data_IF_767908371631
#
_entry.id   IF_767908371631
#
_cell.length_a   1.000
_cell.length_b   1.000
_cell.length_c   1.000
_cell.angle_alpha   90.00
_cell.angle_beta   90.00
_cell.angle_gamma   90.00
#
_symmetry.space_group_name_H-M   'P 1'
#
loop_
_entity.id
_entity.type
_entity.pdbx_description
1 polymer ?
#
# COMPACT_ATOMS: atom_id res chain seq x y z
N UNK A 1 28.61 -13.65 19.78
CA UNK A 1 27.97 -12.39 20.01
C UNK A 1 29.01 -11.66 20.36
N UNK A 2 30.15 -10.92 19.68
CA UNK A 2 31.47 -10.14 20.85
C UNK A 2 30.62 -8.85 21.46
N UNK A 3 30.83 -8.52 22.88
CA UNK A 3 30.75 -7.71 23.30
C UNK A 3 31.86 -6.88 23.95
N UNK A 4 31.24 -5.17 23.77
CA UNK A 4 32.33 -3.97 24.48
C UNK A 4 31.87 -3.57 25.49
N UNK A 5 32.40 -3.19 26.01
CA UNK A 5 33.18 -2.63 27.40
C UNK A 5 32.51 -1.18 27.60
N UNK A 6 31.67 -0.88 28.29
CA UNK A 6 31.06 0.80 28.41
C UNK A 6 32.15 1.92 27.86
N UNK A 7 33.34 1.74 28.14
CA UNK A 7 34.78 2.34 28.30
C UNK A 7 35.29 2.30 26.52
N UNK A 8 34.92 1.17 25.78
CA UNK A 8 34.99 1.23 23.77
C UNK A 8 33.65 1.67 23.86
N UNK A 9 32.66 1.69 24.31
CA UNK A 9 31.78 1.88 23.54
C UNK A 9 31.58 3.63 23.68
N UNK A 10 32.23 4.22 24.66
CA UNK A 10 32.35 5.75 24.88
C UNK A 10 32.77 6.06 23.88
N UNK A 11 34.06 5.50 23.30
CA UNK A 11 34.82 5.76 22.45
C UNK A 11 34.35 5.62 21.07
N UNK A 12 33.34 4.45 20.99
CA UNK A 12 33.40 4.28 19.38
C UNK A 12 32.04 5.36 19.20
N UNK A 13 31.43 5.89 19.95
CA UNK A 13 30.08 6.29 20.06
C UNK A 13 30.41 7.63 20.17
N UNK A 14 31.86 8.59 20.50
CA UNK A 14 32.06 9.98 20.63
C UNK A 14 31.72 10.39 21.84
N UNK A 15 31.57 9.87 22.52
CA UNK A 15 31.16 9.89 24.06
C UNK A 15 31.40 10.35 25.07
N UNK A 16 30.88 10.95 26.22
CA UNK A 16 31.46 10.29 27.77
C UNK A 16 31.14 9.28 28.29
N UNK A 17 31.39 8.58 29.27
CA UNK A 17 31.51 7.00 29.82
C UNK A 17 29.90 7.46 30.75
N UNK A 18 29.57 8.55 31.38
CA UNK A 18 28.37 9.20 32.03
C UNK A 18 27.24 9.03 31.46
N UNK A 19 27.59 9.44 29.24
CA UNK A 19 26.18 9.27 28.70
C UNK A 19 25.96 8.01 27.91
N UNK A 20 27.16 7.11 28.35
CA UNK A 20 27.08 5.39 27.51
C UNK A 20 26.14 5.19 28.66
N UNK A 21 27.00 5.00 30.11
CA UNK A 21 25.81 4.42 31.12
C UNK A 21 24.29 5.31 31.57
N UNK A 22 23.76 5.93 30.95
CA UNK A 22 22.62 6.58 31.13
C UNK A 22 22.04 6.18 30.20
N UNK A 23 22.01 5.89 29.18
CA UNK A 23 22.13 5.24 27.53
C UNK A 23 21.19 3.85 27.95
N UNK A 24 22.25 3.21 28.71
CA UNK A 24 22.07 1.80 29.31
C UNK A 24 20.93 1.64 30.47
N UNK A 25 21.16 2.71 31.11
CA UNK A 25 20.31 2.55 32.78
C UNK A 25 18.58 2.75 32.00
N UNK A 26 18.89 3.84 30.62
CA UNK A 26 17.37 3.82 30.07
C UNK A 26 16.65 3.17 29.53
N UNK A 27 17.33 1.62 28.94
CA UNK A 27 17.21 0.64 28.58
C UNK A 27 17.32 1.16 26.62
N UNK A 28 17.72 1.69 26.71
CA UNK A 28 18.00 2.46 25.27
C UNK A 28 18.86 1.75 24.27
N UNK A 29 19.88 1.16 24.46
CA UNK A 29 20.94 0.02 23.48
C UNK A 29 20.32 -1.15 23.62
N UNK A 30 19.70 -1.59 22.84
CA UNK A 30 19.09 -2.85 22.47
C UNK A 30 19.97 -4.06 22.74
N UNK A 31 19.87 -5.13 23.26
CA UNK A 31 20.06 -6.43 23.80
C UNK A 31 21.80 -5.99 24.58
N UNK A 32 21.46 -4.87 25.56
CA UNK A 32 22.76 -4.76 26.47
C UNK A 32 22.25 -5.34 27.63
N UNK A 33 23.27 -6.30 28.12
CA UNK A 33 23.17 -6.79 29.80
C UNK A 33 24.21 -5.88 30.72
N UNK A 34 23.49 -6.45 31.89
CA UNK A 34 24.14 -6.06 33.11
C UNK A 34 24.83 -7.40 33.67
N UNK A 35 25.94 -7.40 33.76
CA UNK A 35 26.57 -8.60 34.39
C UNK A 35 27.39 -7.53 35.54
N UNK A 36 27.10 -7.82 37.21
CA UNK A 36 27.40 -7.05 38.11
C UNK A 36 27.42 -5.61 38.46
N UNK A 37 28.46 -5.24 37.93
CA UNK A 37 28.65 -3.90 38.21
C UNK A 37 29.31 -3.57 36.69
N UNK A 38 28.64 -3.98 36.34
CA UNK A 38 29.58 -3.76 34.34
C UNK A 38 28.61 -3.96 33.37
N UNK A 39 28.48 -3.61 32.03
CA UNK A 39 27.78 -3.43 30.90
C UNK A 39 28.30 -4.20 29.99
N UNK A 40 27.72 -5.19 29.60
CA UNK A 40 27.66 -5.68 28.09
C UNK A 40 27.19 -5.32 27.27
N UNK A 41 28.00 -4.33 26.07
CA UNK A 41 26.72 -3.82 25.07
C UNK A 41 27.77 -4.80 23.67
N UNK A 42 26.22 -5.14 22.86
CA UNK A 42 26.77 -5.74 21.54
C UNK A 42 28.07 -4.76 20.95
N UNK A 43 28.71 -5.68 19.89
CA UNK A 43 29.55 -4.90 19.59
C UNK A 43 29.10 -4.23 18.02
N UNK A 44 28.30 -4.23 18.04
CA UNK A 44 27.37 -3.96 16.15
C UNK A 44 26.36 -2.96 16.78
N UNK A 45 26.60 -2.71 18.02
CA UNK A 45 25.24 -1.70 18.86
C UNK A 45 25.55 -0.10 18.20
N UNK A 46 24.74 0.56 17.23
CA UNK A 46 24.75 1.90 17.06
C UNK A 46 24.58 3.02 18.44
N UNK A 47 25.02 4.16 18.15
CA UNK A 47 24.54 4.95 19.29
C UNK A 47 23.05 5.45 19.38
N UNK A 48 22.27 5.32 20.57
CA UNK A 48 20.43 5.89 20.46
C UNK A 48 20.72 7.63 19.89
N UNK A 49 19.97 7.58 19.35
CA UNK A 49 19.42 9.39 19.07
C UNK A 49 19.63 10.31 19.90
N UNK A 50 19.34 11.40 20.01
CA UNK A 50 19.44 12.13 21.10
C UNK A 50 17.93 13.04 20.71
N UNK A 51 17.24 12.82 22.15
CA UNK A 51 16.07 13.38 22.37
C UNK A 51 16.02 14.38 22.33
N UNK A 52 16.86 15.37 22.32
CA UNK A 52 16.98 17.03 22.40
C UNK A 52 17.10 17.46 21.00
N UNK A 53 17.90 16.50 20.42
CA UNK A 53 17.88 17.35 18.82
C UNK A 53 16.50 16.92 18.26
N UNK A 54 15.65 16.58 18.30
CA UNK A 54 14.53 16.77 17.69
C UNK A 54 13.12 17.62 17.77
N UNK A 55 13.69 18.48 19.08
CA UNK A 55 12.99 19.27 19.08
C UNK A 55 13.69 20.69 18.42
N UNK A 56 13.64 20.37 16.59
CA UNK A 56 13.06 21.97 16.24
C UNK A 56 11.55 21.74 16.43
N UNK A 57 11.12 23.34 16.77
CA UNK A 57 9.55 23.62 16.82
C UNK A 57 8.88 23.09 15.83
N UNK A 58 7.77 22.06 15.41
CA UNK A 58 7.20 21.68 14.01
C UNK A 58 6.78 23.13 14.08
N UNK A 59 7.68 23.31 12.75
CA UNK A 59 6.93 24.65 12.17
C UNK A 59 5.17 24.02 11.56
N UNK A 60 4.41 24.99 12.03
CA UNK A 60 3.10 24.27 12.34
C UNK A 60 2.82 24.69 10.77
N UNK A 61 2.82 23.78 9.99
CA UNK A 61 2.18 23.30 8.55
C UNK A 61 1.01 24.25 8.79
N UNK A 62 0.51 25.32 7.68
CA UNK A 62 -0.41 26.40 7.68
C UNK A 62 -0.98 25.13 7.03
N UNK A 63 -2.52 25.06 7.33
CA UNK A 63 -3.56 24.80 6.56
C UNK A 63 -3.42 24.80 5.09
N UNK A 64 -3.38 26.11 4.75
CA UNK A 64 -3.14 27.13 3.66
C UNK A 64 -2.35 25.90 2.97
N UNK A 65 -0.91 25.97 3.05
CA UNK A 65 -0.19 25.45 2.59
C UNK A 65 -0.38 24.09 2.04
N UNK A 66 -0.91 22.77 2.76
CA UNK A 66 -1.75 22.01 2.65
C UNK A 66 -3.12 22.24 1.72
N UNK A 67 -3.81 23.10 1.31
CA UNK A 67 -4.82 23.26 0.41
C UNK A 67 -4.12 23.96 -1.09
N UNK A 68 -3.05 24.82 -1.10
CA UNK A 68 -2.32 25.13 -2.35
C UNK A 68 -1.79 23.73 -2.97
N UNK A 69 -1.02 23.01 -2.02
CA UNK A 69 -0.56 21.91 -2.94
C UNK A 69 -1.67 20.85 -3.97
N UNK A 70 -2.58 20.58 -2.44
CA UNK A 70 -3.72 19.82 -3.25
C UNK A 70 -3.98 20.18 -4.31
N UNK A 71 -4.78 21.67 -4.63
CA UNK A 71 -5.16 22.01 -5.60
C UNK A 71 -4.47 22.30 -6.50
N UNK A 72 -2.99 22.30 -6.77
CA UNK A 72 -1.65 22.34 -7.76
C UNK A 72 -1.49 20.77 -7.91
N UNK A 73 -2.01 19.59 -7.18
CA UNK A 73 -1.53 18.48 -7.80
C UNK A 73 -3.01 17.69 -8.02
N UNK A 74 -3.76 17.98 -8.02
CA UNK A 74 -5.51 17.55 -8.78
C UNK A 74 -5.68 18.08 -9.72
N UNK A 75 -4.73 18.35 -10.75
CA UNK A 75 -5.28 18.30 -12.12
C UNK A 75 -4.97 16.75 -12.67
N UNK A 76 -6.13 16.73 -13.85
CA UNK A 76 -5.51 15.01 -14.45
C UNK A 76 -4.01 15.45 -15.22
N UNK A 77 -3.75 13.60 -15.65
CA UNK A 77 -2.63 13.76 -17.06
C UNK A 77 -3.02 14.11 -17.97
N UNK A 78 -2.49 15.01 -19.00
CA UNK A 78 -2.83 14.89 -20.58
C UNK A 78 -3.05 13.54 -21.14
N UNK A 79 -3.99 13.15 -21.55
CA UNK A 79 -4.63 12.01 -22.50
C UNK A 79 -3.91 11.07 -23.21
N UNK A 80 -3.23 11.99 -24.16
CA UNK A 80 -2.11 12.29 -24.95
C UNK A 80 -0.71 12.14 -24.76
N UNK A 81 -0.40 12.46 -23.36
CA UNK A 81 1.30 13.02 -23.45
C UNK A 81 0.92 13.24 -21.79
N UNK A 82 0.89 12.15 -20.93
CA UNK A 82 1.00 12.55 -19.56
C UNK A 82 1.99 13.11 -18.85
N UNK A 83 3.13 12.86 -19.37
CA UNK A 83 4.49 13.57 -19.10
C UNK A 83 4.33 15.08 -19.26
N UNK A 84 4.12 15.76 -20.06
CA UNK A 84 3.57 16.90 -20.56
C UNK A 84 2.83 17.97 -19.05
N UNK A 85 2.37 17.03 -18.11
CA UNK A 85 2.08 17.57 -16.92
C UNK A 85 3.23 18.23 -16.16
N UNK A 86 4.11 17.74 -16.06
CA UNK A 86 5.78 17.97 -15.27
C UNK A 86 5.88 19.34 -16.34
N UNK A 87 5.44 19.99 -17.05
CA UNK A 87 6.10 21.54 -17.66
C UNK A 87 4.78 22.54 -17.12
N UNK A 88 3.75 21.63 -17.15
CA UNK A 88 2.55 22.81 -16.31
C UNK A 88 2.14 22.98 -14.72
N UNK A 89 2.99 21.97 -13.85
CA UNK A 89 3.17 21.77 -12.89
C UNK A 89 4.06 22.71 -12.14
N UNK A 90 3.03 23.66 -11.10
CA UNK A 90 3.53 24.91 -11.17
C UNK A 90 4.59 24.78 -10.37
N UNK A 91 4.90 25.37 -8.92
CA UNK A 91 5.82 24.80 -8.39
C UNK A 91 6.69 24.04 -7.89
N UNK A 92 8.48 23.60 -7.59
CA UNK A 92 9.21 22.71 -7.47
C UNK A 92 8.54 21.40 -6.99
N UNK A 93 7.54 21.97 -5.80
CA UNK A 93 6.36 20.68 -5.23
C UNK A 93 5.43 19.94 -5.72
N UNK A 94 4.71 20.75 -6.94
CA UNK A 94 3.58 19.77 -7.61
C UNK A 94 4.59 19.63 -8.45
N UNK A 95 5.33 19.76 -9.38
CA UNK A 95 5.99 18.76 -10.03
C UNK A 95 6.86 17.64 -9.88
N UNK A 96 7.32 17.73 -8.24
CA UNK A 96 7.88 16.53 -7.72
C UNK A 96 6.71 15.54 -7.63
N UNK A 97 5.64 16.09 -7.01
CA UNK A 97 4.32 14.91 -6.76
C UNK A 97 3.80 14.63 -8.14
N UNK A 98 3.49 15.13 -8.89
CA UNK A 98 3.15 14.43 -10.37
C UNK A 98 4.93 13.42 -10.88
N UNK A 99 5.52 13.88 -10.39
CA UNK A 99 7.12 12.66 -11.22
C UNK A 99 7.23 11.54 -10.30
N UNK A 100 6.37 11.16 -9.13
CA UNK A 100 6.43 10.25 -8.17
C UNK A 100 5.15 9.30 -8.27
N UNK A 101 3.91 10.09 -8.92
CA UNK A 101 2.88 9.49 -9.17
C UNK A 101 3.35 8.90 -10.91
N UNK A 102 4.19 9.91 -11.23
CA UNK A 102 3.67 8.85 -12.84
C UNK A 102 5.00 8.25 -12.94
N UNK A 103 5.92 7.82 -11.72
CA UNK A 103 6.79 6.64 -11.62
C UNK A 103 6.36 5.56 -10.81
N UNK A 104 4.98 5.64 -9.98
CA UNK A 104 4.26 4.59 -9.28
C UNK A 104 3.93 4.39 -10.27
N UNK A 105 2.87 4.79 -11.33
CA UNK A 105 2.20 3.92 -12.47
C UNK A 105 2.90 3.41 -13.38
N UNK A 106 4.13 3.11 -13.78
CA UNK A 106 4.83 2.83 -14.97
C UNK A 106 6.05 1.62 -14.06
N UNK A 107 6.08 1.31 -12.99
CA UNK A 107 6.25 0.40 -12.00
C UNK A 107 7.71 0.98 -11.19
N UNK A 108 8.26 2.10 -11.49
CA UNK A 108 9.61 2.45 -10.73
C UNK A 108 9.33 3.14 -9.24
N UNK A 109 9.37 1.95 -8.71
CA UNK A 109 8.73 2.45 -7.18
C UNK A 109 10.20 3.41 -6.67
N UNK A 110 11.22 2.76 -7.04
CA UNK A 110 12.47 3.66 -6.62
C UNK A 110 12.72 5.33 -6.45
N UNK A 111 11.83 5.21 -8.06
CA UNK A 111 12.14 6.89 -8.18
C UNK A 111 10.76 7.66 -6.89
N UNK A 112 9.57 6.91 -7.34
CA UNK A 112 8.43 7.27 -6.26
C UNK A 112 9.35 8.05 -4.72
N UNK A 113 9.57 6.36 -4.53
CA UNK A 113 10.67 6.44 -3.02
C UNK A 113 11.85 7.97 -2.75
N UNK A 114 12.74 7.92 -4.19
CA UNK A 114 13.73 9.14 -4.23
C UNK A 114 12.75 10.75 -3.92
N UNK A 115 11.48 10.82 -4.99
CA UNK A 115 10.81 12.17 -4.79
C UNK A 115 9.89 12.04 -3.12
N UNK A 116 9.59 10.73 -2.87
CA UNK A 116 9.17 10.79 -1.08
C UNK A 116 10.63 11.47 -0.11
N UNK A 117 12.03 10.88 -0.24
CA UNK A 117 12.56 11.49 0.73
C UNK A 117 13.35 13.02 0.39
N UNK A 118 13.81 13.53 -0.93
CA UNK A 118 13.85 14.53 -1.02
C UNK A 118 12.38 15.46 -0.44
N UNK A 119 11.34 15.68 -0.39
CA UNK A 119 10.81 16.21 0.62
C UNK A 119 10.62 16.49 1.95
N UNK A 120 12.09 15.98 2.32
CA UNK A 120 12.37 16.17 4.02
C UNK A 120 12.55 17.53 4.36
N UNK A 121 11.71 18.11 5.18
CA UNK A 121 12.10 19.46 5.42
C UNK A 121 10.42 20.38 5.06
N UNK A 122 10.00 19.80 3.96
CA UNK A 122 8.94 20.53 3.27
C UNK A 122 7.71 19.28 4.00
N UNK A 123 6.80 20.01 5.32
CA UNK A 123 5.87 18.56 5.61
C UNK A 123 4.75 18.81 4.82
N UNK A 124 4.18 19.92 3.83
CA UNK A 124 3.59 20.04 3.10
C UNK A 124 3.18 19.17 1.87
N UNK A 125 4.17 19.21 1.45
CA UNK A 125 4.84 18.79 0.15
C UNK A 125 4.77 16.69 0.94
N UNK A 126 5.61 16.38 1.58
CA UNK A 126 6.19 15.37 2.41
C UNK A 126 4.21 14.08 2.59
N UNK A 127 3.70 15.52 3.07
CA UNK A 127 2.26 14.58 3.52
C UNK A 127 1.62 14.40 2.13
N UNK A 128 1.84 15.13 1.34
CA UNK A 128 0.90 14.98 -0.07
C UNK A 128 1.81 13.93 -0.65
N UNK A 129 2.78 13.25 -0.42
CA UNK A 129 2.95 12.68 -1.40
C UNK A 129 3.06 11.22 -0.21
N UNK A 130 2.64 10.75 0.87
CA UNK A 130 2.61 9.96 1.42
C UNK A 130 1.49 8.53 0.58
N UNK A 131 0.92 8.69 -0.07
CA UNK A 131 -0.14 8.24 -0.28
C UNK A 131 0.58 7.39 -1.47
N UNK A 132 0.99 7.50 -2.11
CA UNK A 132 2.04 7.11 -3.82
C UNK A 132 3.12 6.63 -2.54
N UNK A 133 3.87 7.28 -1.73
CA UNK A 133 4.79 6.58 -1.06
C UNK A 133 4.40 5.27 -0.66
N UNK A 134 3.44 5.41 0.36
CA UNK A 134 2.56 4.10 0.79
C UNK A 134 2.91 2.88 0.19
N UNK A 135 1.71 3.17 -0.89
CA UNK A 135 1.64 2.22 -2.08
C UNK A 135 2.94 2.14 -2.31
N UNK A 136 3.88 2.46 -2.78
CA UNK A 136 5.21 2.33 -3.45
C UNK A 136 5.89 1.37 -1.90
N UNK A 137 5.82 1.34 -0.90
CA UNK A 137 6.67 0.53 0.17
C UNK A 137 5.91 -0.32 0.55
N UNK A 138 4.89 -0.84 -0.02
CA UNK A 138 3.97 -1.91 0.00
C UNK A 138 4.49 -2.70 -0.99
N UNK A 139 4.77 -1.78 -2.46
CA UNK A 139 5.29 -3.13 -3.67
C UNK A 139 6.84 -3.04 -3.41
N UNK A 140 7.49 -2.57 -2.28
CA UNK A 140 8.72 -3.13 -2.31
C UNK A 140 9.03 -3.93 -0.95
N UNK A 141 8.11 -3.81 -0.46
CA UNK A 141 8.17 -4.68 0.80
C UNK A 141 8.82 -4.02 1.90
N UNK A 142 8.47 -2.97 1.64
CA UNK A 142 9.65 -2.00 2.90
C UNK A 142 9.51 -1.22 3.62
N UNK A 143 9.00 -2.34 4.57
CA UNK A 143 7.84 -1.56 6.22
C UNK A 143 9.05 -1.06 6.94
N UNK A 144 10.36 -0.69 6.85
CA UNK A 144 10.68 0.53 7.38
C UNK A 144 10.88 1.71 7.01
N UNK A 145 10.44 2.10 5.57
CA UNK A 145 10.04 3.19 4.80
C UNK A 145 8.79 3.37 5.54
N UNK A 146 7.79 2.67 5.44
CA UNK A 146 6.11 2.66 6.42
C UNK A 146 6.18 2.99 7.58
N UNK A 147 7.05 2.76 8.39
CA UNK A 147 6.94 2.73 9.87
C UNK A 147 7.78 4.39 9.67
N UNK A 148 8.50 5.09 8.94
CA UNK A 148 8.59 6.34 8.73
C UNK A 148 7.82 7.33 8.91
N UNK A 149 6.98 6.70 7.36
CA UNK A 149 5.61 7.31 7.02
C UNK A 149 4.81 7.46 8.48
N UNK A 150 4.27 6.38 9.03
CA UNK A 150 3.26 6.03 9.86
C UNK A 150 3.49 7.02 10.65
N UNK A 151 4.91 6.90 11.47
CA UNK A 151 5.43 8.24 12.74
C UNK A 151 5.42 9.35 12.02
N UNK A 152 5.15 9.98 11.08
CA UNK A 152 5.24 11.33 10.56
C UNK A 152 3.65 11.49 10.05
N UNK A 153 2.91 10.63 9.81
CA UNK A 153 1.28 11.07 9.75
C UNK A 153 0.76 11.23 11.48
N UNK A 154 1.18 9.92 12.10
CA UNK A 154 0.79 10.04 13.60
C UNK A 154 1.32 11.20 14.13
N UNK A 155 2.23 11.73 14.13
CA UNK A 155 2.89 13.81 14.51
C UNK A 155 1.72 14.10 13.87
N UNK A 156 1.52 14.25 12.76
CA UNK A 156 0.38 15.03 12.07
C UNK A 156 -0.74 15.35 13.02
N UNK A 157 -0.89 13.75 12.87
CA UNK A 157 -2.90 13.97 13.37
C UNK A 157 -2.75 14.62 15.38
N UNK A 158 -1.47 14.46 16.21
CA UNK A 158 -1.21 14.63 17.18
C UNK A 158 -1.16 16.16 17.40
N UNK A 159 -0.40 17.17 15.99
CA UNK A 159 -0.20 18.38 16.17
C UNK A 159 -1.46 18.99 15.41
N UNK A 160 -2.38 18.39 14.89
CA UNK A 160 -3.69 19.63 14.10
C UNK A 160 -4.22 18.54 14.08
N UNK A 161 -5.32 18.71 15.83
CA UNK A 161 -6.54 17.41 15.76
C UNK A 161 -7.72 18.09 15.04
N UNK A 162 -8.35 17.41 14.09
CA UNK A 162 -9.48 17.69 13.93
C UNK A 162 -9.74 18.62 12.57
N UNK A 163 -8.91 19.11 12.07
CA UNK A 163 -8.55 20.14 10.60
C UNK A 163 -8.54 19.32 9.40
N UNK A 164 -7.90 19.94 8.52
CA UNK A 164 -7.50 19.39 7.05
C UNK A 164 -6.65 18.14 7.05
N UNK A 165 -5.20 18.86 7.79
CA UNK A 165 -4.27 18.11 7.96
C UNK A 165 -4.59 16.75 8.53
N UNK A 166 -5.46 16.55 9.77
CA UNK A 166 -5.61 15.22 10.29
C UNK A 166 -6.49 14.53 9.00
N UNK A 167 -7.35 14.70 8.64
CA UNK A 167 -7.95 14.53 7.89
C UNK A 167 -7.69 13.63 6.95
N UNK A 168 -6.15 14.45 6.02
CA UNK A 168 -5.66 13.45 5.29
C UNK A 168 -4.74 12.71 5.82
N UNK A 169 -4.18 13.25 7.04
CA UNK A 169 -3.28 12.22 6.96
C UNK A 169 -3.63 10.46 7.60
N UNK A 170 -5.34 10.57 8.35
CA UNK A 170 -5.79 9.26 8.39
C UNK A 170 -6.48 8.78 7.03
N UNK A 171 -6.53 9.67 6.32
CA UNK A 171 -7.28 8.85 4.75
C UNK A 171 -5.65 8.29 4.39
N UNK A 172 -4.38 8.82 4.56
CA UNK A 172 -3.21 8.59 3.87
C UNK A 172 -2.76 6.78 4.71
N UNK A 173 -3.04 6.55 5.92
CA UNK A 173 -3.24 5.33 6.79
C UNK A 173 -4.25 4.44 6.31
N UNK A 174 -5.35 5.35 6.14
CA UNK A 174 -6.29 4.14 5.71
C UNK A 174 -5.86 3.53 4.30
N UNK A 175 -5.43 4.25 3.28
CA UNK A 175 -4.44 3.47 2.15
C UNK A 175 -3.66 2.24 2.53
N UNK A 176 -3.30 2.29 3.57
CA UNK A 176 -2.48 0.95 3.89
C UNK A 176 -2.90 -0.18 4.06
N UNK A 177 -4.32 0.12 4.96
CA UNK A 177 -5.17 -0.80 5.65
C UNK A 177 -5.77 -1.16 4.26
N UNK A 178 -6.43 -0.50 3.63
CA UNK A 178 -7.14 -1.28 2.64
C UNK A 178 -6.59 -2.08 1.04
N UNK A 179 -5.48 -1.70 1.32
CA UNK A 179 -3.85 -2.18 0.54
C UNK A 179 -3.40 -3.18 0.76
N UNK A 180 -3.50 -3.84 2.35
CA UNK A 180 -2.79 -4.77 2.24
C UNK A 180 -4.06 -5.18 2.86
N UNK A 181 -5.35 -5.88 2.43
CA UNK A 181 -6.72 -6.10 3.42
C UNK A 181 -6.40 -6.54 4.43
N UNK A 182 -6.41 -5.26 5.31
CA UNK A 182 -6.27 -5.29 7.24
C UNK A 182 -7.77 -4.47 7.24
N UNK A 183 -9.11 -5.07 7.14
CA UNK A 183 -9.91 -3.87 7.03
C UNK A 183 -10.18 -3.73 8.41
N UNK A 184 -10.05 -4.57 9.42
CA UNK A 184 -10.14 -4.14 10.72
C UNK A 184 -9.09 -2.89 11.44
N UNK A 185 -8.50 -2.76 10.28
CA UNK A 185 -7.56 -1.53 10.74
C UNK A 185 -7.86 -0.02 9.97
N UNK A 186 -8.98 0.08 9.45
CA UNK A 186 -9.38 0.87 8.48
C UNK A 186 -10.28 1.73 9.59
N UNK A 187 -10.14 3.15 9.30
CA UNK A 187 -11.07 4.33 10.08
C UNK A 187 -12.42 3.96 10.15
N UNK A 188 -12.94 4.57 11.18
CA UNK A 188 -14.56 4.33 11.40
C UNK A 188 -15.09 5.30 10.06
N UNK A 189 -14.52 6.05 9.85
CA UNK A 189 -15.14 6.73 8.62
C UNK A 189 -15.09 6.47 6.90
N UNK A 190 -14.22 5.92 6.92
CA UNK A 190 -14.32 5.15 5.92
C UNK A 190 -14.54 3.21 5.88
N UNK A 191 -15.11 3.19 7.15
CA UNK A 191 -16.18 2.04 7.28
C UNK A 191 -17.88 2.34 7.05
N UNK A 192 -18.32 3.46 7.57
CA UNK A 192 -19.38 4.40 7.74
C UNK A 192 -19.70 4.66 6.56
N UNK A 193 -18.79 5.40 5.97
CA UNK A 193 -18.83 6.16 4.92
C UNK A 193 -19.14 7.52 5.08
N UNK A 194 -19.04 8.38 5.84
CA UNK A 194 -18.58 9.62 6.75
C UNK A 194 -17.36 9.93 6.03
N UNK A 195 -18.14 10.74 5.16
CA UNK A 195 -16.41 11.74 4.26
C UNK A 195 -16.93 13.26 4.43
N UNK A 196 -17.55 13.51 6.08
CA UNK A 196 -17.78 14.94 5.98
C UNK A 196 -16.76 15.78 6.58
N UNK A 197 -15.71 14.94 7.43
CA UNK A 197 -14.44 15.79 7.58
C UNK A 197 -13.29 15.77 6.30
N UNK A 198 -13.72 15.65 4.83
CA UNK A 198 -12.76 15.60 3.49
C UNK A 198 -13.51 16.60 2.86
N UNK A 199 -12.33 17.26 2.65
CA UNK A 199 -12.27 18.49 1.50
C UNK A 199 -13.22 17.97 0.20
N UNK A 200 -14.05 18.87 -0.49
CA UNK A 200 -14.24 18.01 -1.92
C UNK A 200 -13.30 17.51 -2.79
N UNK A 201 -12.11 18.08 -2.76
CA UNK A 201 -10.61 17.67 -3.32
C UNK A 201 -10.44 15.69 -3.25
N UNK A 202 -10.74 15.65 -2.19
CA UNK A 202 -10.11 14.54 -1.31
C UNK A 202 -11.28 13.64 -1.63
N UNK A 203 -12.91 13.59 -1.56
CA UNK A 203 -13.86 12.63 -2.00
C UNK A 203 -13.37 11.86 -2.83
N UNK A 204 -13.48 11.83 -3.70
CA UNK A 204 -12.80 10.78 -5.47
C UNK A 204 -11.89 9.92 -4.64
N UNK A 205 -11.14 10.34 -4.19
CA UNK A 205 -10.13 9.08 -3.71
C UNK A 205 -10.38 8.31 -2.59
N UNK A 206 -11.25 9.29 -1.43
CA UNK A 206 -12.10 8.57 -0.58
C UNK A 206 -13.20 7.44 -0.91
N UNK A 207 -13.51 7.80 -1.51
CA UNK A 207 -14.45 6.67 -2.66
C UNK A 207 -13.51 5.70 -3.36
N UNK A 208 -12.50 5.79 -4.00
CA UNK A 208 -11.55 4.40 -4.06
C UNK A 208 -11.46 3.58 -2.79
N UNK A 209 -11.07 4.69 -1.80
CA UNK A 209 -10.90 3.56 -0.39
C UNK A 209 -11.83 2.99 -0.10
N UNK A 210 -12.78 3.33 -0.54
CA UNK A 210 -13.98 2.79 0.08
C UNK A 210 -14.23 1.68 -0.57
N UNK A 211 -14.47 1.84 -1.73
CA UNK A 211 -14.46 0.61 -2.65
C UNK A 211 -13.60 -0.18 -2.54
N UNK A 212 -12.14 -0.28 -2.02
CA UNK A 212 -11.34 -0.90 -1.75
C UNK A 212 -11.58 -2.10 -0.47
N UNK A 213 -11.94 -0.77 0.85
CA UNK A 213 -12.64 -1.33 2.09
C UNK A 213 -13.97 -2.90 1.46
N UNK A 214 -14.66 -2.28 0.40
CA UNK A 214 -15.69 -3.29 0.36
C UNK A 214 -15.24 -4.54 -0.26
N UNK A 215 -14.13 -4.20 -1.00
CA UNK A 215 -13.02 -5.53 -1.36
C UNK A 215 -12.95 -6.08 -0.56
N UNK A 216 -12.03 -6.00 0.59
CA UNK A 216 -11.56 -6.26 1.98
C UNK A 216 -12.82 -7.30 2.42
N UNK A 217 -14.34 -6.67 2.31
CA UNK A 217 -15.32 -7.58 2.95
C UNK A 217 -15.84 -8.36 2.00
N UNK A 218 -15.50 -8.44 0.98
CA UNK A 218 -16.48 -9.27 0.21
C UNK A 218 -17.44 -8.70 -0.17
N UNK A 219 -17.83 -7.58 -0.50
CA UNK A 219 -18.82 -6.95 -1.06
C UNK A 219 -18.95 -6.33 -2.33
N UNK A 220 -19.16 -7.48 -3.44
CA UNK A 220 -18.61 -7.04 -4.23
C UNK A 220 -20.05 -5.97 -5.20
N UNK A 221 -20.91 -5.92 -4.89
CA UNK A 221 -22.06 -5.41 -5.32
C UNK A 221 -22.18 -3.76 -4.79
N UNK A 222 -21.51 -3.90 -3.52
CA UNK A 222 -21.35 -2.13 -3.09
C UNK A 222 -20.00 -1.79 -3.59
N UNK A 223 -18.92 -2.30 -4.37
CA UNK A 223 -17.98 -2.30 -4.69
C UNK A 223 -18.27 -1.82 -5.84
N UNK A 224 -19.03 -2.16 -6.69
CA UNK A 224 -19.29 -1.94 -7.67
C UNK A 224 -19.93 -0.16 -8.23
N UNK A 225 -20.96 -0.49 -6.80
CA UNK A 225 -22.40 0.65 -6.90
C UNK A 225 -20.91 2.07 -6.78
N UNK A 226 -20.45 1.92 -5.39
CA UNK A 226 -20.02 3.38 -4.65
C UNK A 226 -18.66 3.67 -6.15
N UNK A 227 -17.73 2.46 -6.81
CA UNK A 227 -17.23 2.98 -8.14
C UNK A 227 -17.87 3.36 -9.09
N UNK A 228 -18.86 2.77 -9.54
CA UNK A 228 -19.50 3.79 -10.61
C UNK A 228 -20.11 4.73 -10.64
N UNK A 229 -20.98 5.34 -9.19
CA UNK A 229 -21.19 6.62 -8.88
C UNK A 229 -19.98 7.06 -8.63
N UNK A 230 -19.09 7.20 -8.42
CA UNK A 230 -18.01 7.88 -7.98
C UNK A 230 -17.54 8.31 -9.64
N UNK A 231 -16.93 7.52 -10.47
CA UNK A 231 -16.42 7.50 -11.64
C UNK A 231 -17.69 8.52 -12.48
N UNK A 232 -18.72 8.57 -12.35
CA UNK A 232 -20.16 9.33 -12.87
C UNK A 232 -20.37 10.83 -12.75
N UNK A 233 -19.92 11.09 -11.17
CA UNK A 233 -19.32 12.25 -10.11
C UNK A 233 -18.35 12.99 -10.16
N UNK A 234 -16.84 12.38 -10.28
CA UNK A 234 -15.82 13.02 -10.53
C UNK A 234 -14.42 12.71 -11.83
N UNK A 235 -15.13 12.06 -12.62
CA UNK A 235 -14.27 11.78 -14.11
C UNK A 235 -13.97 13.18 -14.27
N UNK A 236 -13.02 13.88 -14.78
CA UNK A 236 -12.53 14.85 -15.64
C UNK A 236 -13.14 14.83 -17.06
N UNK A 237 -13.68 15.70 -17.70
CA UNK A 237 -13.76 16.13 -19.16
C UNK A 237 -12.63 15.83 -19.92
N UNK A 238 -11.36 15.49 -19.24
CA UNK A 238 -10.28 15.45 -20.18
C UNK A 238 -8.95 15.38 -19.23
N UNK A 239 -8.56 14.41 -19.93
CA UNK A 239 -6.85 13.79 -19.51
C UNK A 239 -7.49 12.81 -18.66
N UNK A 240 -6.42 12.27 -18.03
CA UNK A 240 -6.13 10.71 -17.19
C UNK A 240 -6.43 10.88 -15.94
N UNK A 241 -7.45 10.73 -14.62
CA UNK A 241 -7.24 10.57 -13.39
C UNK A 241 -6.44 9.27 -12.83
N UNK A 242 -5.79 9.54 -12.16
CA UNK A 242 -5.36 8.08 -11.58
C UNK A 242 -6.24 7.80 -10.51
N UNK A 243 -7.12 8.19 -10.07
CA UNK A 243 -7.98 7.94 -9.30
C UNK A 243 -9.05 7.50 -10.06
N UNK A 244 -9.70 8.18 -11.32
CA UNK A 244 -10.30 7.30 -12.19
C UNK A 244 -10.13 6.04 -12.76
N UNK A 245 -8.85 5.87 -13.11
CA UNK A 245 -8.26 4.78 -13.62
C UNK A 245 -8.52 3.47 -12.85
N UNK A 246 -8.31 4.47 -11.51
CA UNK A 246 -8.59 2.87 -10.04
C UNK A 246 -9.86 2.20 -9.84
N UNK A 247 -10.42 3.34 -9.92
CA UNK A 247 -12.28 2.97 -9.91
C UNK A 247 -12.51 2.35 -10.89
N UNK A 248 -12.38 2.13 -12.74
CA UNK A 248 -12.61 1.57 -13.41
C UNK A 248 -12.41 -0.22 -13.01
N UNK A 249 -11.00 0.10 -12.35
CA UNK A 249 -10.33 -1.10 -12.32
C UNK A 249 -11.01 -1.78 -10.89
N UNK A 250 -11.69 -1.16 -10.05
CA UNK A 250 -12.51 -1.82 -9.11
C UNK A 250 -13.75 -2.35 -9.32
N UNK A 251 -14.69 -1.69 -10.68
CA UNK A 251 -15.61 -1.72 -11.63
C UNK A 251 -15.21 -2.96 -12.31
N UNK A 252 -14.27 -3.66 -13.01
CA UNK A 252 -13.53 -4.44 -13.57
C UNK A 252 -13.83 -5.96 -12.58
N UNK A 253 -12.89 -5.24 -11.50
CA UNK A 253 -12.75 -6.53 -10.30
C UNK A 253 -14.42 -7.27 -9.62
N UNK A 254 -15.09 -6.21 -9.49
CA UNK A 254 -16.41 -6.08 -9.19
C UNK A 254 -17.39 -6.91 -9.48
N UNK A 255 -17.46 -6.54 -10.89
CA UNK A 255 -17.90 -6.86 -11.78
C UNK A 255 -17.55 -8.88 -12.22
N UNK A 256 -16.36 -9.01 -12.49
CA UNK A 256 -15.68 -10.00 -12.45
C UNK A 256 -15.84 -11.46 -11.45
N UNK A 257 -15.88 -10.55 -10.15
CA UNK A 257 -16.06 -11.77 -8.83
C UNK A 257 -18.26 -11.63 -8.72
N UNK A 258 -19.34 -10.78 -9.26
CA UNK A 258 -20.20 -11.08 -9.67
C UNK A 258 -20.56 -12.01 -10.55
N UNK A 259 -19.75 -12.83 -11.44
CA UNK A 259 -19.60 -13.18 -12.87
C UNK A 259 -20.20 -12.70 -13.65
N UNK A 260 -19.88 -11.35 -14.00
CA UNK A 260 -20.48 -10.44 -14.92
C UNK A 260 -19.30 -10.01 -16.50
N UNK A 261 -19.11 -11.33 -16.80
CA UNK A 261 -17.32 -11.47 -17.70
C UNK A 261 -17.49 -10.22 -18.73
N UNK A 262 -18.44 -10.24 -19.10
CA UNK A 262 -18.31 -9.50 -20.82
C UNK A 262 -18.31 -7.91 -20.03
N UNK A 263 -19.10 -7.59 -18.81
CA UNK A 263 -19.21 -5.79 -17.94
C UNK A 263 -17.51 -5.95 -17.96
N UNK A 264 -17.09 -6.83 -16.97
CA UNK A 264 -15.81 -6.72 -16.35
C UNK A 264 -14.92 -6.61 -17.46
N UNK A 265 -14.61 -7.36 -18.68
CA UNK A 265 -14.04 -7.84 -20.05
C UNK A 265 -13.89 -5.93 -20.38
N UNK A 266 -15.10 -5.46 -20.61
CA UNK A 266 -15.26 -4.22 -21.06
C UNK A 266 -14.76 -2.79 -19.78
N UNK A 267 -15.08 -2.77 -18.66
CA UNK A 267 -13.85 -2.11 -18.04
C UNK A 267 -12.62 -2.26 -18.16
N UNK A 268 -12.17 -3.19 -17.79
CA UNK A 268 -10.77 -3.70 -17.84
C UNK A 268 -9.51 -3.16 -19.20
N UNK A 269 -10.61 -3.43 -20.34
CA UNK A 269 -10.26 -2.84 -21.66
C UNK A 269 -10.15 -1.11 -21.53
N UNK A 270 -11.42 -0.27 -21.06
CA UNK A 270 -11.27 0.77 -21.11
C UNK A 270 -10.33 1.02 -20.58
N UNK A 271 -9.74 0.95 -19.30
CA UNK A 271 -8.59 1.24 -18.55
C UNK A 271 -7.35 1.13 -18.72
N UNK A 272 -7.00 -0.11 -19.62
CA UNK A 272 -6.00 -0.33 -20.67
C UNK A 272 -5.96 -0.19 -22.12
N UNK A 273 -6.90 0.42 -22.40
CA UNK A 273 -7.34 1.49 -23.70
C UNK A 273 -6.72 2.76 -23.46
N UNK A 274 -6.44 3.75 -22.18
CA UNK A 274 -6.06 5.11 -21.41
C UNK A 274 -4.62 4.85 -20.96
N UNK A 275 -4.45 3.56 -20.68
CA UNK A 275 -3.45 3.33 -19.46
C UNK A 275 -1.92 2.76 -20.45
N UNK A 276 -1.91 1.67 -20.39
CA UNK A 276 -0.85 0.53 -21.39
C UNK A 276 -0.25 1.47 -22.02
N UNK A 277 -0.76 2.55 -23.13
CA UNK A 277 0.06 3.53 -24.28
C UNK A 277 0.98 4.17 -23.21
N UNK A 278 0.88 4.60 -22.17
CA UNK A 278 2.20 5.28 -21.69
C UNK A 278 2.72 4.44 -20.94
N UNK A 279 3.10 3.30 -20.55
CA UNK A 279 3.75 2.83 -19.74
C UNK A 279 3.13 2.35 -18.52
N UNK A 280 1.69 2.77 -18.11
CA UNK A 280 1.16 2.90 -16.67
C UNK A 280 0.60 0.88 -16.67
N UNK A 281 1.67 0.52 -16.19
CA UNK A 281 1.60 -0.56 -15.99
C UNK A 281 1.46 -1.55 -14.47
N UNK A 282 1.75 -0.92 -13.36
CA UNK A 282 0.93 -0.97 -11.98
C UNK A 282 -0.21 -1.11 -11.50
N UNK A 283 -1.21 -0.33 -11.82
CA UNK A 283 -2.43 -0.36 -11.65
C UNK A 283 -3.03 -1.60 -12.22
N UNK A 284 -2.57 -2.08 -13.40
CA UNK A 284 -2.82 -3.74 -13.80
C UNK A 284 -2.30 -4.86 -12.75
N UNK A 285 -1.01 -4.51 -13.16
CA UNK A 285 -0.04 -5.67 -11.62
C UNK A 285 -0.54 -5.76 -10.98
N UNK A 286 -1.21 -4.66 -10.18
CA UNK A 286 -1.91 -5.23 -8.42
C UNK A 286 -3.12 -5.75 -8.63
N UNK A 287 -3.85 -5.75 -9.50
CA UNK A 287 -5.15 -6.84 -9.57
C UNK A 287 -5.04 -7.76 -10.24
N UNK A 288 -3.89 -8.69 -10.80
CA UNK A 288 -3.59 -9.76 -11.76
C UNK A 288 -4.59 -10.78 -10.72
N UNK A 289 -4.40 -10.85 -9.76
CA UNK A 289 -4.73 -12.37 -8.74
C UNK A 289 -6.41 -11.79 -8.45
N UNK A 290 -6.88 -10.52 -8.87
CA UNK A 290 -8.21 -10.46 -8.72
C UNK A 290 -9.14 -10.94 -10.06
N UNK A 291 -8.40 -10.98 -10.81
CA UNK A 291 -9.59 -11.17 -12.55
C UNK A 291 -9.33 -12.83 -12.70
N UNK A 292 -8.86 -13.45 -11.99
CA UNK A 292 -8.60 -14.92 -12.36
C UNK A 292 -8.59 -15.44 -13.72
N UNK A 293 -7.49 -14.84 -14.31
CA UNK A 293 -6.84 -15.01 -16.02
C UNK A 293 -7.53 -14.29 -17.06
N UNK A 294 -8.46 -13.32 -16.91
CA UNK A 294 -9.11 -12.15 -17.39
C UNK A 294 -8.09 -11.47 -18.10
N UNK A 295 -7.30 -11.09 -17.35
CA UNK A 295 -5.76 -10.47 -17.47
C UNK A 295 -5.16 -10.99 -18.08
N UNK A 296 -4.69 -11.95 -18.22
CA UNK A 296 -3.57 -12.62 -19.03
C UNK A 296 -4.41 -12.30 -20.40
N UNK A 297 -5.46 -12.80 -20.53
CA UNK A 297 -6.49 -13.01 -21.58
C UNK A 297 -6.23 -11.67 -22.26
N UNK A 298 -6.61 -10.66 -22.01
CA UNK A 298 -7.06 -9.75 -22.50
C UNK A 298 -5.66 -8.92 -22.91
N UNK A 299 -4.29 -8.79 -22.07
CA UNK A 299 -3.01 -8.57 -22.65
C UNK A 299 -2.90 -9.31 -23.53
N UNK A 300 -2.89 -10.73 -23.96
CA UNK A 300 -2.54 -11.57 -24.64
C UNK A 300 -3.32 -10.95 -26.02
N UNK A 301 -4.38 -10.60 -26.09
CA UNK A 301 -5.00 -10.43 -27.16
C UNK A 301 -4.76 -8.73 -27.56
N UNK A 302 -4.53 -7.76 -27.06
CA UNK A 302 -4.52 -6.42 -27.57
C UNK A 302 -3.45 -5.69 -27.06
N UNK A 303 -3.05 -6.15 -26.05
CA UNK A 303 -1.31 -5.62 -25.83
C UNK A 303 -0.26 -6.53 -24.93
N UNK A 304 0.15 -7.64 -25.76
CA UNK A 304 1.08 -8.74 -25.86
C UNK A 304 1.99 -8.53 -25.49
N UNK A 305 2.72 -7.11 -25.82
CA UNK A 305 4.25 -6.55 -25.49
C UNK A 305 4.22 -5.77 -23.82
N UNK A 306 2.94 -5.70 -23.51
CA UNK A 306 3.12 -5.49 -21.83
C UNK A 306 2.70 -6.62 -21.11
N UNK A 307 2.60 -7.84 -21.40
CA UNK A 307 1.91 -8.90 -20.58
C UNK A 307 3.17 -9.40 -19.82
N UNK A 308 4.56 -9.67 -19.98
CA UNK A 308 6.06 -10.01 -19.60
C UNK A 308 6.20 -9.22 -18.15
N UNK A 309 5.98 -7.40 -18.69
CA UNK A 309 6.03 -6.37 -17.91
C UNK A 309 5.37 -6.44 -16.33
N UNK A 310 3.35 -6.65 -16.84
CA UNK A 310 2.89 -6.49 -16.30
C UNK A 310 2.76 -7.88 -14.97
N UNK A 311 2.87 -9.21 -15.17
CA UNK A 311 2.74 -10.38 -14.75
C UNK A 311 4.29 -10.15 -13.94
N UNK A 312 5.40 -10.22 -14.27
CA UNK A 312 6.55 -9.50 -13.98
C UNK A 312 6.81 -8.95 -12.60
N UNK A 313 5.95 -7.44 -12.99
CA UNK A 313 5.84 -6.68 -11.84
C UNK A 313 4.86 -7.22 -10.41
N UNK A 314 4.16 -7.83 -11.52
CA UNK A 314 2.91 -8.82 -9.96
C UNK A 314 3.49 -9.68 -9.12
N UNK A 315 4.25 -10.98 -9.82
CA UNK A 315 5.37 -11.49 -9.24
C UNK A 315 6.23 -10.86 -8.10
N UNK A 316 6.62 -10.06 -8.18
CA UNK A 316 7.51 -9.38 -7.61
C UNK A 316 6.54 -8.35 -6.30
N UNK A 317 5.79 -8.00 -6.64
CA UNK A 317 4.96 -7.33 -5.88
C UNK A 317 4.58 -8.29 -4.84
N UNK A 318 3.46 -8.97 -5.06
CA UNK A 318 2.93 -10.07 -4.60
C UNK A 318 3.62 -11.03 -3.48
N UNK A 319 5.08 -11.18 -3.52
CA UNK A 319 5.79 -11.66 -2.54
C UNK A 319 6.17 -11.06 -1.64
N UNK A 320 6.83 -9.49 -1.67
CA UNK A 320 6.90 -8.32 -1.55
C UNK A 320 5.89 -7.59 -0.18
N UNK A 321 4.15 -7.86 -0.63
CA UNK A 321 2.91 -7.53 -0.25
C UNK A 321 2.71 -8.67 0.81
N UNK A 322 2.99 -10.10 0.69
CA UNK A 322 2.77 -11.22 1.68
C UNK A 322 4.00 -10.54 2.50
N UNK A 323 4.81 -9.99 2.29
CA UNK A 323 6.07 -9.77 3.59
C UNK A 323 5.60 -8.97 4.56
N UNK A 324 4.85 -7.10 3.68
CA UNK A 324 4.41 -6.43 4.23
C UNK A 324 3.21 -6.68 5.15
N UNK A 325 2.33 -7.19 4.64
CA UNK A 325 1.34 -7.75 5.31
C UNK A 325 1.35 -8.06 6.63
N UNK A 326 2.35 -9.29 6.70
CA UNK A 326 2.64 -9.97 8.47
C UNK A 326 3.42 -9.46 9.09
N UNK A 327 4.10 -8.31 8.57
CA UNK A 327 4.59 -6.89 9.32
C UNK A 327 3.49 -6.42 10.09
N UNK A 328 2.61 -5.57 9.46
CA UNK A 328 1.42 -4.43 8.93
C UNK A 328 0.14 -5.09 10.17
N UNK A 329 -0.24 -6.71 9.78
CA UNK A 329 -1.31 -6.99 10.97
C UNK A 329 -0.70 -7.30 11.59
N UNK A 330 0.46 -7.86 12.01
CA UNK A 330 1.01 -8.80 12.81
C UNK A 330 0.65 -10.04 12.68
N UNK A 331 -0.50 -10.19 11.72
CA UNK A 331 -1.19 -11.89 11.79
C UNK A 331 -0.10 -12.25 10.05
N UNK A 332 0.34 -13.62 11.01
CA UNK A 332 1.03 -14.03 9.67
C UNK A 332 0.08 -14.63 8.19
N UNK A 333 -0.16 -14.15 7.35
CA UNK A 333 -0.50 -14.13 5.85
C UNK A 333 1.05 -14.86 5.80
N UNK A 334 0.53 -16.33 4.92
CA UNK A 334 1.45 -17.43 5.06
C UNK A 334 2.53 -17.40 3.90
N UNK A 335 3.67 -16.97 3.99
CA UNK A 335 4.65 -16.97 3.45
C UNK A 335 4.85 -18.86 3.36
N UNK A 336 4.10 -19.66 3.56
CA UNK A 336 3.90 -21.03 3.60
C UNK A 336 3.52 -21.45 2.92
N UNK A 337 2.29 -20.89 1.95
CA UNK A 337 1.77 -21.53 0.98
C UNK A 337 2.59 -20.60 -0.63
N UNK A 338 2.85 -21.48 -1.18
CA UNK A 338 3.05 -21.46 -2.75
C UNK A 338 2.06 -20.62 -3.09
N UNK A 339 2.32 -20.16 -4.49
CA UNK A 339 1.48 -19.08 -5.51
C UNK A 339 -0.05 -20.05 -5.34
N UNK A 340 -0.06 -21.10 -6.29
CA UNK A 340 -0.89 -22.40 -6.76
C UNK A 340 -1.64 -22.63 -5.62
N UNK A 341 -1.34 -22.91 -4.07
CA UNK A 341 -1.89 -23.44 -2.82
C UNK A 341 -2.68 -22.71 -2.83
N UNK A 342 -1.81 -21.10 -2.42
CA UNK A 342 -3.10 -20.06 -2.13
C UNK A 342 -4.24 -19.51 -3.09
N UNK A 343 -4.10 -19.20 -4.34
CA UNK A 343 -5.39 -19.13 -5.10
C UNK A 343 -6.38 -20.13 -4.62
N UNK A 344 -5.78 -21.78 -4.98
CA UNK A 344 -6.56 -22.59 -4.39
C UNK A 344 -7.47 -22.56 -3.12
N UNK A 345 -6.54 -22.20 -2.26
CA UNK A 345 -7.25 -21.77 -0.51
C UNK A 345 -7.96 -20.72 -0.61
N UNK A 346 -7.91 -19.68 -1.57
CA UNK A 346 -8.93 -18.55 -1.86
C UNK A 346 -10.38 -19.06 -1.94
N UNK A 347 -10.30 -19.81 -3.47
CA UNK A 347 -11.31 -20.54 -4.16
C UNK A 347 -12.14 -21.04 -2.84
N UNK A 348 -11.21 -22.38 -2.15
CA UNK A 348 -12.25 -22.82 -1.40
C UNK A 348 -12.86 -21.91 -0.37
N UNK A 349 -12.50 -21.00 0.26
CA UNK A 349 -12.15 -20.04 1.05
C UNK A 349 -14.20 -19.42 1.36
N UNK A 350 -13.95 -19.18 -0.44
CA UNK A 350 -14.94 -18.44 -0.73
C UNK A 350 -16.31 -19.60 -1.35
N UNK A 351 -16.06 -20.77 -0.93
CA UNK A 351 -16.97 -21.93 -0.94
C UNK A 351 -17.43 -22.37 -2.20
N UNK A 352 -16.32 -21.85 -3.01
CA UNK A 352 -16.63 -22.62 -4.53
C UNK A 352 -16.36 -24.21 -4.14
N UNK A 353 -17.36 -24.47 -5.03
CA UNK A 353 -17.33 -26.23 -5.16
C UNK A 353 -16.14 -26.73 -5.81
N UNK A 354 -15.47 -27.62 -5.03
CA UNK A 354 -14.29 -28.50 -5.47
C UNK A 354 -14.26 -28.93 -6.80
N UNK A 355 -15.22 -29.23 -7.49
CA UNK A 355 -15.14 -30.08 -8.61
C UNK A 355 -14.73 -28.61 -9.77
N UNK A 356 -15.60 -27.50 -9.56
CA UNK A 356 -14.96 -25.94 -10.29
C UNK A 356 -13.90 -25.78 -10.55
N UNK A 357 -13.19 -25.54 -9.04
CA UNK A 357 -11.99 -25.66 -8.42
C UNK A 357 -10.91 -26.40 -9.05
N UNK A 358 -11.28 -27.96 -9.63
CA UNK A 358 -10.40 -28.78 -9.77
C UNK A 358 -10.50 -29.16 -11.19
N UNK A 359 -11.53 -28.31 -12.17
CA UNK A 359 -11.22 -28.21 -12.96
C UNK A 359 -10.98 -26.93 -13.50
N UNK A 360 -11.03 -25.93 -13.20
CA UNK A 360 -9.83 -24.76 -13.34
C UNK A 360 -8.70 -24.76 -13.52
N UNK A 361 -7.89 -25.66 -12.64
CA UNK A 361 -6.72 -26.17 -12.23
C UNK A 361 -6.12 -27.02 -13.04
N UNK A 362 -7.01 -27.85 -14.14
CA UNK A 362 -6.54 -29.42 -14.54
C UNK A 362 -6.41 -30.45 -13.50
N UNK A 363 -6.95 -30.81 -12.41
CA UNK A 363 -6.44 -31.51 -12.00
C UNK A 363 -8.19 -32.69 -11.12
N UNK A 364 -7.59 -33.59 -10.31
CA UNK A 364 -8.11 -34.43 -9.98
C UNK A 364 -9.15 -33.55 -8.47
N UNK A 365 -10.24 -33.70 -8.36
CA UNK A 365 -11.12 -33.80 -6.74
C UNK A 365 -9.93 -34.11 -5.86
N UNK A 366 -10.00 -35.90 -5.89
CA UNK A 366 -9.00 -36.29 -5.22
C UNK A 366 -7.18 -35.50 -4.69
N UNK A 367 -7.06 -34.60 -5.88
CA UNK A 367 -5.76 -34.37 -5.67
C UNK A 367 -5.99 -32.28 -5.19
N UNK A 368 -7.03 -32.11 -5.42
CA UNK A 368 -7.27 -30.70 -5.07
C UNK A 368 -7.34 -31.36 -3.74
N UNK A 369 -8.05 -32.00 -3.03
CA UNK A 369 -8.37 -32.50 -1.74
C UNK A 369 -7.02 -32.35 -0.93
N UNK A 370 -5.95 -33.46 -1.21
CA UNK A 370 -4.36 -33.38 -0.88
C UNK A 370 -4.01 -31.94 -0.80
N UNK A 371 -3.80 -31.31 -1.73
CA UNK A 371 -3.58 -29.94 -1.34
C UNK A 371 -3.86 -29.47 -0.43
N UNK A 372 -5.16 -29.25 -0.48
CA UNK A 372 -5.78 -28.41 0.73
C UNK A 372 -5.61 -28.94 1.85
N UNK A 373 -5.63 -30.02 2.16
CA UNK A 373 -5.23 -30.77 3.82
C UNK A 373 -3.59 -30.67 3.84
N UNK A 374 -3.08 -30.19 2.54
CA UNK A 374 -1.12 -29.85 3.01
C UNK A 374 -1.77 -28.20 3.30
N UNK A 375 -2.51 -27.78 2.68
CA UNK A 375 -2.45 -26.06 2.75
C UNK A 375 -3.18 -26.14 4.58
N UNK A 376 -4.09 -26.81 5.18
CA UNK A 376 -4.49 -26.74 6.67
C UNK A 376 -3.20 -27.30 7.42
N UNK A 377 -2.75 -28.07 7.19
CA UNK A 377 -1.55 -27.89 7.78
C UNK A 377 -0.43 -27.08 8.10
N UNK A 378 -0.38 -26.54 6.80
CA UNK A 378 0.68 -25.67 6.73
C UNK A 378 0.34 -24.08 7.26
N UNK A 379 -0.89 -23.90 7.20
CA UNK A 379 -1.50 -22.67 8.42
C UNK A 379 -1.99 -23.15 9.93
N UNK A 380 -1.82 -24.19 10.21
CA UNK A 380 -2.67 -25.04 11.63
C UNK A 380 -4.09 -24.37 11.43
N UNK A 381 -4.88 -24.89 10.82
CA UNK A 381 -6.21 -24.21 10.62
C UNK A 381 -6.76 -25.70 10.64
N UNK A 382 -8.19 -26.22 11.10
CA UNK A 382 -9.14 -26.93 10.83
C UNK A 382 -10.14 -27.20 10.14
N UNK A 383 -10.69 -25.93 9.26
CA UNK A 383 -11.77 -26.02 8.36
C UNK A 383 -11.56 -24.60 7.48
N UNK A 384 -12.79 -24.84 7.06
CA UNK A 384 -12.77 -23.90 6.08
C UNK A 384 -13.03 -22.31 5.91
N UNK A 385 -13.78 -22.07 6.97
CA UNK A 385 -14.14 -20.76 8.42
C UNK A 385 -12.93 -20.41 9.09
N UNK A 386 -12.05 -21.21 9.28
CA UNK A 386 -10.70 -20.86 9.71
C UNK A 386 -9.85 -20.51 8.60
N UNK A 387 -9.57 -20.91 7.31
CA UNK A 387 -9.02 -21.18 6.62
C UNK A 387 -9.46 -19.40 5.93
N UNK A 388 -10.92 -18.93 6.17
CA UNK A 388 -10.98 -18.01 5.14
C UNK A 388 -10.66 -16.25 6.14
N UNK A 389 -10.07 -16.90 7.36
CA UNK A 389 -9.44 -16.12 8.04
C UNK A 389 -8.17 -15.17 7.99
N UNK A 390 -7.65 -16.07 7.33
CA UNK A 390 -6.12 -16.49 6.70
C UNK A 390 -5.80 -15.96 4.98
N UNK A 391 -6.86 -16.39 4.15
CA UNK A 391 -6.82 -16.45 2.88
C UNK A 391 -8.21 -15.16 2.45
N UNK A 392 -7.50 -13.91 1.41
CA UNK A 392 -8.65 -12.72 1.61
C UNK A 392 -8.61 -12.95 -0.22
#
# INVERSE_FOLDING_TARGET
MEYISTAQAAEKWGVSLRRVQRLLADGRVPHAKKYGKSWMIPYDAEKPADPRREKKPSRNMPASDLSHILAATSMPLPAHNPDAILEYAGDGRARRQYEAELAYLRGDFAQTMRCFHETKGDDAARLRICISAIAAAISLGDYSVYTEIETHLEQCLKNHPGGDISAFAEMALATAAVSVIAPKMAPKWLQEGDMSALSPELRPFALYLRAKYFQCMNQFEAMFAVSQAALSLSEPERGISQTGLYLRLCCAMACHALEQQDQARSWLLEAMHMALPHGFITPFAEIVTALGGMMEECLKREYPAYTDAILGQWKRTFANWITFHTQFTRDNITRILSLREYHMARLVARRDPYAQIAQEYCISVGRLKNIMQDVYGKLLVSDRKELAKYIF
#
